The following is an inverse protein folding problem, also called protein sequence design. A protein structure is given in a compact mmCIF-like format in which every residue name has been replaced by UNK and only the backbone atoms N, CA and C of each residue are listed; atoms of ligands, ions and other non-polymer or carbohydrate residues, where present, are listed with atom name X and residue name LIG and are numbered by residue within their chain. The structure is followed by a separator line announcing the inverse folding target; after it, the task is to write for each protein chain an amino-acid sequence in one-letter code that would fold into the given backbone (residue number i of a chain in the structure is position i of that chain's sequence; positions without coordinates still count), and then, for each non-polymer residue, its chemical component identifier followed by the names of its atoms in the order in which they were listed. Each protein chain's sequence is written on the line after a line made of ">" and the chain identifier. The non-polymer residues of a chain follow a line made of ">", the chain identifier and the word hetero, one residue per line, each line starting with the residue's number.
data_IF_115521772517
#
_entry.id   IF_115521772517
#
_cell.length_a   1.000
_cell.length_b   1.000
_cell.length_c   1.000
_cell.angle_alpha   90.00
_cell.angle_beta   90.00
_cell.angle_gamma   90.00
#
_symmetry.space_group_name_H-M   'P 1'
#
loop_
_entity.id
_entity.type
_entity.pdbx_description
1 polymer ?
#
# COMPACT_ATOMS: atom_id res chain seq x y z
N UNK A 1 -21.25 34.55 17.13
CA UNK A 1 -20.42 33.90 18.12
C UNK A 1 -21.13 32.35 18.20
N UNK A 2 -20.55 31.48 17.84
CA UNK A 2 -19.90 30.16 18.31
C UNK A 2 -19.99 28.97 17.63
N UNK A 3 -18.77 28.28 17.09
CA UNK A 3 -18.90 27.00 16.07
C UNK A 3 -20.32 25.51 17.19
N UNK A 4 -20.64 25.30 16.38
CA UNK A 4 -20.29 23.91 16.82
C UNK A 4 -19.95 22.91 15.43
N UNK A 5 -18.87 22.69 15.11
CA UNK A 5 -17.87 21.45 14.54
C UNK A 5 -18.40 20.60 14.66
N UNK A 6 -19.01 19.85 13.49
CA UNK A 6 -19.88 18.32 13.82
C UNK A 6 -18.78 17.94 12.35
N UNK A 7 -17.75 17.22 12.45
CA UNK A 7 -16.82 16.90 11.78
C UNK A 7 -17.74 15.55 11.68
N UNK A 8 -18.34 15.46 10.74
CA UNK A 8 -19.38 13.76 10.62
C UNK A 8 -18.51 13.28 9.47
N UNK A 9 -17.88 11.93 9.69
CA UNK A 9 -17.29 11.04 9.11
C UNK A 9 -17.47 11.65 7.51
N UNK A 10 -17.19 12.31 6.58
CA UNK A 10 -17.64 11.46 5.01
C UNK A 10 -17.25 10.11 5.50
N UNK A 11 -18.09 9.03 5.50
CA UNK A 11 -18.35 8.06 4.55
C UNK A 11 -17.12 7.67 4.07
N UNK A 12 -16.31 7.06 4.05
CA UNK A 12 -14.76 6.49 3.14
C UNK A 12 -15.66 5.64 2.34
N UNK A 13 -15.82 6.49 1.27
CA UNK A 13 -16.25 6.15 -0.43
C UNK A 13 -15.48 4.29 -0.55
N UNK A 14 -16.91 3.67 -0.36
CA UNK A 14 -16.85 2.64 -1.28
C UNK A 14 -16.71 2.80 -2.72
N UNK A 15 -15.13 2.95 -2.63
CA UNK A 15 -14.30 2.57 -4.16
C UNK A 15 -14.79 1.47 -3.96
N UNK A 16 -15.78 0.83 -4.86
CA UNK A 16 -15.73 -0.05 -5.43
C UNK A 16 -15.07 -0.60 -6.11
N UNK A 17 -14.21 -1.71 -5.45
CA UNK A 17 -13.27 -2.22 -5.33
C UNK A 17 -13.21 -2.65 -7.33
N UNK A 18 -12.22 -1.63 -7.72
CA UNK A 18 -12.17 -1.60 -9.24
C UNK A 18 -11.99 -3.58 -9.60
N UNK A 19 -13.49 -3.66 -10.30
CA UNK A 19 -13.14 -5.12 -10.86
C UNK A 19 -12.03 -5.99 -11.18
N UNK A 20 -11.62 -6.92 -10.60
CA UNK A 20 -10.15 -7.55 -11.19
C UNK A 20 -9.71 -7.82 -12.65
N UNK A 21 -8.34 -7.11 -12.64
CA UNK A 21 -8.15 -6.95 -14.12
C UNK A 21 -8.03 -8.04 -15.06
N UNK A 22 -8.52 -8.10 -16.28
CA UNK A 22 -8.53 -9.07 -17.13
C UNK A 22 -7.59 -9.78 -17.06
N UNK A 23 -6.68 -9.80 -16.48
CA UNK A 23 -5.37 -10.82 -16.71
C UNK A 23 -5.73 -11.95 -16.64
N UNK A 24 -4.58 -13.44 -17.44
CA UNK A 24 -4.83 -14.32 -17.46
C UNK A 24 -3.30 -15.04 -17.76
N UNK A 25 -2.66 -15.43 -15.85
CA UNK A 25 -4.05 -16.06 -15.04
C UNK A 25 -4.67 -14.94 -14.47
N UNK A 26 -5.37 -15.03 -13.37
CA UNK A 26 -6.32 -13.94 -12.33
C UNK A 26 -5.20 -13.50 -11.69
N UNK A 27 -5.08 -12.26 -11.21
CA UNK A 27 -4.11 -11.54 -10.60
C UNK A 27 -4.59 -12.10 -8.91
N UNK A 28 -3.50 -11.81 -7.84
CA UNK A 28 -4.58 -12.01 -6.33
C UNK A 28 -4.95 -10.77 -6.02
N UNK A 29 -5.39 -11.02 -5.06
CA UNK A 29 -6.12 -9.88 -4.49
C UNK A 29 -5.19 -9.33 -3.58
N UNK A 30 -5.36 -7.84 -3.49
CA UNK A 30 -4.58 -7.04 -2.46
C UNK A 30 -4.34 -8.18 -1.52
N UNK A 31 -5.16 -8.45 -0.45
CA UNK A 31 -5.29 -9.30 0.92
C UNK A 31 -4.39 -10.26 1.06
N UNK A 32 -4.43 -11.03 -0.75
CA UNK A 32 -3.57 -12.64 -0.44
C UNK A 32 -2.35 -12.09 0.03
N UNK A 33 -1.69 -13.28 0.64
CA UNK A 33 -0.05 -13.07 1.06
C UNK A 33 0.78 -13.00 -0.43
N UNK A 34 0.41 -13.34 -1.63
CA UNK A 34 1.16 -13.00 -2.41
C UNK A 34 0.60 -11.97 -3.35
N UNK A 35 0.03 -11.15 -2.98
CA UNK A 35 -0.38 -9.58 -3.64
C UNK A 35 0.64 -8.83 -4.43
N UNK A 36 2.20 -9.10 -4.50
CA UNK A 36 2.93 -8.54 -5.37
C UNK A 36 3.39 -9.53 -6.87
N UNK A 37 2.42 -10.78 -6.88
CA UNK A 37 2.65 -10.95 -7.93
C UNK A 37 1.89 -10.37 -9.57
N UNK A 38 0.82 -9.55 -8.75
CA UNK A 38 0.34 -8.45 -9.78
C UNK A 38 0.24 -7.74 -10.18
N UNK A 39 0.50 -7.79 -11.39
CA UNK A 39 0.63 -6.67 -12.85
C UNK A 39 1.30 -5.79 -12.56
N UNK A 40 2.38 -4.89 -12.68
CA UNK A 40 2.45 -2.97 -12.87
C UNK A 40 1.75 -2.64 -13.88
N UNK A 41 1.06 -1.65 -13.24
CA UNK A 41 0.24 -0.79 -13.89
C UNK A 41 1.02 0.32 -13.92
N UNK A 42 1.67 1.23 -13.25
CA UNK A 42 2.59 2.38 -13.11
C UNK A 42 3.84 1.39 -12.58
N UNK A 43 4.71 2.25 -13.49
CA UNK A 43 6.24 1.90 -12.81
C UNK A 43 7.31 3.40 -12.90
N UNK A 44 7.53 4.18 -11.30
CA UNK A 44 7.82 5.28 -11.14
C UNK A 44 9.29 4.68 -10.24
N UNK A 45 10.04 4.46 -10.62
CA UNK A 45 11.83 4.50 -9.92
C UNK A 45 12.26 5.35 -9.54
N UNK A 46 12.41 6.86 -10.65
CA UNK A 46 12.57 8.14 -10.04
C UNK A 46 11.49 8.79 -8.73
N UNK A 47 10.97 7.79 -8.03
CA UNK A 47 9.58 8.21 -7.07
C UNK A 47 9.87 6.89 -6.18
N UNK A 48 10.71 5.83 -6.10
CA UNK A 48 10.86 4.45 -5.53
C UNK A 48 9.42 3.91 -5.60
N UNK A 49 8.69 3.84 -6.15
CA UNK A 49 7.36 2.94 -5.68
C UNK A 49 6.81 2.50 -7.31
N UNK A 50 6.00 1.49 -7.28
CA UNK A 50 5.47 0.94 -8.78
C UNK A 50 4.01 0.61 -8.13
N UNK A 51 2.47 0.68 -9.17
CA UNK A 51 1.47 0.92 -8.96
C UNK A 51 1.15 -0.66 -9.44
N UNK A 52 0.62 -1.32 -8.52
CA UNK A 52 0.17 -2.69 -8.97
C UNK A 52 -1.29 -2.86 -9.88
N UNK A 53 -2.03 -3.69 -10.66
CA UNK A 53 -3.52 -3.82 -11.11
C UNK A 53 -4.58 -4.42 -9.92
N UNK A 54 -3.77 -4.49 -8.64
CA UNK A 54 -5.00 -4.98 -7.49
C UNK A 54 -5.00 -3.77 -7.25
N UNK A 55 -4.03 -2.64 -7.07
CA UNK A 55 -4.20 -1.42 -6.29
C UNK A 55 -3.18 -1.46 -5.03
N UNK A 56 -2.13 -2.54 -5.22
CA UNK A 56 -1.04 -2.07 -4.08
C UNK A 56 -0.13 -1.45 -4.57
N UNK A 57 0.25 -0.50 -4.13
CA UNK A 57 1.87 0.36 -4.00
C UNK A 57 2.56 -0.52 -3.25
N UNK A 58 3.60 -1.38 -4.34
CA UNK A 58 5.04 -1.44 -3.55
C UNK A 58 6.07 -0.45 -3.77
N UNK A 59 6.49 -0.18 -2.93
CA UNK A 59 7.44 0.48 -2.76
C UNK A 59 8.92 0.29 -2.77
N UNK A 60 10.31 0.20 -3.36
CA UNK A 60 11.69 -0.43 -3.66
C UNK A 60 12.54 -0.85 -2.35
N UNK A 61 11.76 -0.63 -0.82
CA UNK A 61 12.51 -0.74 0.04
C UNK A 61 11.63 -1.97 0.64
N UNK A 62 10.00 -2.55 -0.40
CA UNK A 62 9.40 -3.71 -0.01
C UNK A 62 8.33 -3.96 0.68
N UNK A 63 8.32 -2.46 1.42
CA UNK A 63 7.04 -2.21 2.05
C UNK A 63 5.95 -1.93 1.15
N UNK A 64 5.12 -2.01 1.36
CA UNK A 64 3.67 -2.00 0.44
C UNK A 64 2.45 -0.81 1.12
N UNK A 65 1.61 -0.32 0.24
CA UNK A 65 0.41 0.12 0.91
C UNK A 65 -0.67 -0.08 -0.24
N UNK A 66 -1.36 -0.86 0.94
CA UNK A 66 -2.96 -1.56 0.41
C UNK A 66 -4.01 -0.52 -0.39
N UNK A 67 -5.07 -0.95 -0.71
CA UNK A 67 -6.18 -0.28 -1.80
C UNK A 67 -6.86 0.17 -0.59
N UNK A 68 -7.25 -0.29 0.54
CA UNK A 68 -7.64 0.41 2.06
C UNK A 68 -7.28 1.40 2.90
N UNK A 69 -5.81 2.13 2.80
CA UNK A 69 -4.84 2.30 3.12
C UNK A 69 -4.01 1.46 4.34
N UNK A 70 -3.67 0.49 4.50
CA UNK A 70 -3.14 -0.58 5.65
C UNK A 70 -1.64 -0.47 5.08
N UNK A 71 -0.50 -0.20 5.83
CA UNK A 71 0.29 -0.34 5.69
C UNK A 71 1.19 -1.44 5.88
N UNK A 72 1.95 -1.79 5.16
CA UNK A 72 2.75 -3.57 5.49
C UNK A 72 4.05 -3.03 5.35
N UNK A 73 4.77 -3.24 6.74
CA UNK A 73 6.02 -2.63 7.00
C UNK A 73 7.19 -3.57 6.06
N UNK A 74 8.58 -2.69 5.26
CA UNK A 74 9.31 -3.45 4.62
C UNK A 74 9.97 -4.95 5.19
N UNK A 75 10.26 -5.55 4.57
CA UNK A 75 10.94 -6.83 4.53
C UNK A 75 12.63 -6.81 4.92
N UNK A 76 13.59 -5.40 5.23
CA UNK A 76 13.83 -5.40 6.20
C UNK A 76 14.46 -5.28 6.68
N UNK A 77 15.34 -6.33 7.76
CA UNK A 77 15.58 -6.34 9.48
C UNK A 77 16.09 -4.42 9.55
N UNK A 78 14.90 -4.34 10.29
CA UNK A 78 14.93 -2.66 10.43
C UNK A 78 16.05 -2.71 11.64
N UNK A 79 17.38 -1.89 11.20
CA UNK A 79 18.56 -2.19 12.44
C UNK A 79 17.74 -0.93 13.63
N UNK A 80 16.27 -1.16 13.89
CA UNK A 80 15.89 -0.45 14.79
C UNK A 80 16.46 -1.48 16.45
N UNK A 81 17.54 -1.49 16.63
CA UNK A 81 18.48 -2.51 17.64
C UNK A 81 19.89 -2.44 17.97
N UNK A 82 20.32 -1.65 17.39
CA UNK A 82 21.99 -1.78 17.71
C UNK A 82 22.83 -0.57 17.51
N UNK A 83 22.48 0.81 18.27
CA UNK A 83 23.41 2.19 18.45
C UNK A 83 24.31 1.32 19.46
N UNK A 84 25.54 0.84 18.85
CA UNK A 84 26.65 0.16 19.57
C UNK A 84 27.14 2.06 20.08
N UNK A 85 27.45 2.26 21.39
CA UNK A 85 27.55 3.45 21.96
C UNK A 85 29.55 3.09 22.24
N UNK A 86 29.77 3.65 21.12
CA UNK A 86 31.93 3.57 21.15
C UNK A 86 31.89 4.18 22.53
N UNK A 87 32.67 3.33 23.67
CA UNK A 87 33.34 3.68 24.86
C UNK A 87 34.57 4.76 24.56
#
# INVERSE_FOLDING_TARGET
>A
MNLSSSRRTLDSTQRKNPSMCQHQPPCPTADSPDREAARLTAHHPEQGWSLLCNGVLLFEDTGELLPDGQIIAPHRLSAAGRVVKVA
#
